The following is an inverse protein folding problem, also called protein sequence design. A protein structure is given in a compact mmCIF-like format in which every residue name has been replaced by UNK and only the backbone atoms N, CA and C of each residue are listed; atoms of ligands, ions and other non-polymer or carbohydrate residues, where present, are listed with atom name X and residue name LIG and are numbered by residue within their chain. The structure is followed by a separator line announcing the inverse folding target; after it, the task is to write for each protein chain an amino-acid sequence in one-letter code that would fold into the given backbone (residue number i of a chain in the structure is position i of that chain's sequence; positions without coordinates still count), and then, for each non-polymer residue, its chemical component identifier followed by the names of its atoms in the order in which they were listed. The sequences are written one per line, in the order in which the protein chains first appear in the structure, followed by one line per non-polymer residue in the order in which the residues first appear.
data_IF_369489772970
#
_entry.id   IF_369489772970
#
_cell.length_a   1.000
_cell.length_b   1.000
_cell.length_c   1.000
_cell.angle_alpha   90.00
_cell.angle_beta   90.00
_cell.angle_gamma   90.00
#
_symmetry.space_group_name_H-M   'P 1'
#
loop_
_entity.id
_entity.type
_entity.pdbx_description
1 polymer ?
#
# COMPACT_ATOMS: atom_id res chain seq x y z
N UNK A 1 24.08 0.24 -2.12
CA UNK A 1 23.54 -1.10 -1.52
C UNK A 1 22.41 -1.25 -2.63
N UNK A 2 22.83 -2.68 -2.98
CA UNK A 2 22.00 -2.99 -4.14
C UNK A 2 21.27 -4.38 -3.36
N UNK A 3 19.84 -4.04 -3.13
CA UNK A 3 19.57 -5.39 -3.07
C UNK A 3 18.43 -5.77 -3.80
N UNK A 4 18.45 -7.11 -4.05
CA UNK A 4 17.64 -8.18 -5.13
C UNK A 4 18.12 -7.60 -6.57
N UNK A 5 19.28 -7.06 -7.22
CA UNK A 5 19.63 -7.02 -8.12
C UNK A 5 19.09 -5.75 -8.85
N UNK A 6 18.14 -5.04 -7.85
CA UNK A 6 17.68 -3.60 -8.19
C UNK A 6 18.87 -2.66 -7.61
N UNK A 7 19.20 -1.76 -8.26
CA UNK A 7 19.84 -0.42 -7.98
C UNK A 7 19.12 0.43 -7.45
N UNK A 8 18.81 1.79 -6.61
CA UNK A 8 18.37 2.42 -6.06
C UNK A 8 19.49 3.43 -6.68
N UNK A 9 19.13 4.75 -7.33
CA UNK A 9 20.65 5.51 -7.47
C UNK A 9 20.78 6.75 -6.10
N UNK A 10 21.29 7.52 -6.02
CA UNK A 10 21.82 8.77 -5.00
C UNK A 10 21.07 9.73 -5.11
N UNK A 11 19.84 9.73 -5.93
CA UNK A 11 18.73 10.67 -6.45
C UNK A 11 17.38 10.62 -5.29
N UNK A 12 17.06 8.61 -5.48
CA UNK A 12 16.20 8.32 -4.69
C UNK A 12 16.61 8.46 -3.60
N UNK A 13 17.57 8.05 -2.66
CA UNK A 13 18.32 7.55 -1.57
C UNK A 13 18.02 9.43 -0.71
N UNK A 14 18.50 10.58 -1.70
CA UNK A 14 18.14 11.85 -1.72
C UNK A 14 16.47 12.24 -0.83
N UNK A 15 16.31 11.87 -2.15
CA UNK A 15 14.52 12.17 -2.18
C UNK A 15 13.72 11.48 -0.83
N UNK A 16 14.25 10.20 -0.87
CA UNK A 16 13.50 9.79 0.41
C UNK A 16 14.00 10.13 1.68
N UNK A 17 15.52 10.74 1.82
CA UNK A 17 15.92 11.38 3.18
C UNK A 17 14.97 12.92 3.26
N UNK A 18 14.71 13.78 1.83
CA UNK A 18 13.86 14.88 2.26
C UNK A 18 12.31 14.65 2.40
N UNK A 19 11.95 13.78 1.84
CA UNK A 19 10.47 13.20 1.89
C UNK A 19 10.09 13.14 3.70
N UNK A 20 11.35 12.24 4.18
CA UNK A 20 10.85 11.97 5.30
C UNK A 20 11.57 12.33 6.64
N UNK A 21 12.53 13.78 6.38
CA UNK A 21 12.67 15.13 7.63
C UNK A 21 13.87 14.59 8.20
N UNK A 22 14.50 13.43 8.01
CA UNK A 22 15.72 12.86 8.51
C UNK A 22 16.31 11.15 8.27
N UNK A 23 16.94 10.80 9.36
CA UNK A 23 17.34 9.33 8.92
C UNK A 23 16.50 8.47 8.59
N UNK A 24 16.18 7.19 7.71
CA UNK A 24 15.32 6.14 7.20
C UNK A 24 15.85 4.99 7.62
N UNK A 25 15.70 5.02 8.92
CA UNK A 25 16.11 3.83 9.96
C UNK A 25 14.82 3.22 10.88
N UNK A 26 13.58 3.30 10.40
CA UNK A 26 12.46 2.86 11.09
C UNK A 26 11.34 3.07 10.37
N UNK A 27 10.29 2.29 10.88
CA UNK A 27 9.16 2.06 10.26
C UNK A 27 8.29 3.47 10.10
N UNK A 28 8.67 4.10 11.20
CA UNK A 28 8.16 5.67 11.25
C UNK A 28 8.65 6.71 9.90
N UNK A 29 9.97 6.36 9.79
CA UNK A 29 10.25 7.14 8.08
C UNK A 29 9.18 6.59 7.06
N UNK A 30 9.13 5.73 6.93
CA UNK A 30 8.19 4.99 5.87
C UNK A 30 6.65 5.88 6.21
N UNK A 31 6.55 6.16 6.75
CA UNK A 31 4.86 6.83 7.36
C UNK A 31 5.29 7.99 6.80
N UNK A 32 6.56 8.69 7.83
CA UNK A 32 6.50 10.26 7.49
C UNK A 32 6.86 10.36 5.57
N UNK A 33 7.68 9.46 5.02
CA UNK A 33 7.44 9.55 3.49
C UNK A 33 6.47 9.66 3.02
N UNK A 34 5.04 9.05 3.24
CA UNK A 34 3.99 8.83 2.46
C UNK A 34 3.25 9.55 3.06
N UNK A 35 3.29 10.17 4.00
CA UNK A 35 2.91 11.79 4.46
C UNK A 35 3.00 12.89 4.05
N UNK A 36 4.35 13.06 3.44
CA UNK A 36 4.94 13.91 2.35
C UNK A 36 4.12 14.16 1.34
N UNK A 37 4.14 13.15 0.74
CA UNK A 37 3.68 13.05 -0.90
C UNK A 37 1.99 13.61 -0.78
N UNK A 38 1.18 14.11 -1.43
CA UNK A 38 0.06 14.43 -1.81
C UNK A 38 -0.68 13.09 -1.80
N UNK A 39 -1.99 13.57 -1.48
CA UNK A 39 -2.88 12.33 -2.38
C UNK A 39 -3.51 12.67 -3.23
N UNK A 40 -3.63 11.69 -4.27
CA UNK A 40 -4.10 11.58 -5.18
C UNK A 40 -6.14 11.15 -5.55
N UNK A 41 -6.96 12.24 -5.46
CA UNK A 41 -8.61 11.59 -4.90
C UNK A 41 -9.36 11.10 -6.31
N UNK A 42 -8.57 11.69 -7.10
CA UNK A 42 -9.16 12.00 -8.52
C UNK A 42 -8.43 10.41 -9.34
N UNK A 43 -9.10 9.19 -9.43
CA UNK A 43 -8.26 8.29 -9.77
C UNK A 43 -9.41 7.76 -11.32
N UNK A 44 -10.49 8.69 -11.19
CA UNK A 44 -11.42 8.20 -12.78
C UNK A 44 -10.90 8.72 -14.02
N UNK A 45 -10.36 9.57 -14.05
CA UNK A 45 -10.07 10.43 -15.30
C UNK A 45 -8.43 10.14 -16.05
N UNK A 46 -7.07 9.84 -15.25
CA UNK A 46 -6.01 9.56 -15.83
C UNK A 46 -5.17 8.50 -14.20
N UNK A 47 -6.14 7.41 -14.27
CA UNK A 47 -5.74 6.15 -13.04
C UNK A 47 -4.11 5.65 -13.55
N UNK A 48 -3.09 5.99 -13.08
CA UNK A 48 -1.90 5.00 -13.61
C UNK A 48 -1.47 4.47 -12.27
N UNK A 49 -1.12 3.24 -12.03
CA UNK A 49 -0.15 2.38 -11.40
C UNK A 49 0.75 3.01 -10.96
N UNK A 50 1.58 3.36 -10.34
CA UNK A 50 3.57 3.87 -10.61
C UNK A 50 4.27 2.93 -9.56
N UNK A 51 5.36 2.71 -10.23
CA UNK A 51 6.65 1.93 -9.62
C UNK A 51 6.91 2.70 -8.54
N UNK A 52 7.65 2.32 -7.29
CA UNK A 52 8.02 2.71 -6.30
C UNK A 52 9.07 4.41 -6.66
N UNK A 53 9.75 4.55 -7.94
CA UNK A 53 10.48 5.53 -8.82
C UNK A 53 9.84 6.33 -8.53
N UNK A 54 9.03 6.20 -9.59
CA UNK A 54 7.88 7.14 -9.80
C UNK A 54 6.95 7.66 -8.83
N UNK A 55 6.60 7.07 -7.53
CA UNK A 55 6.05 7.47 -6.35
C UNK A 55 6.47 8.01 -5.46
N UNK A 56 8.05 7.86 -5.71
CA UNK A 56 8.75 9.34 -4.89
C UNK A 56 9.00 10.32 -5.78
N UNK A 57 9.26 10.73 -6.62
CA UNK A 57 8.33 11.62 -7.59
C UNK A 57 7.41 12.02 -8.17
N UNK A 58 6.71 12.08 -7.86
CA UNK A 58 4.92 11.89 -7.77
C UNK A 58 4.83 13.82 -6.68
N UNK A 59 3.97 14.44 -7.54
CA UNK A 59 3.47 15.40 -6.20
C UNK A 59 2.05 14.90 -5.30
N UNK A 60 1.48 13.78 -6.50
CA UNK A 60 0.51 13.39 -5.25
C UNK A 60 0.43 11.69 -5.75
N UNK A 61 0.49 10.65 -4.79
CA UNK A 61 -0.42 9.33 -5.15
C UNK A 61 -1.34 8.68 -4.90
N UNK A 62 -2.02 7.58 -5.44
CA UNK A 62 -3.15 6.80 -5.00
C UNK A 62 -2.78 5.79 -3.57
N UNK A 63 -4.25 5.26 -3.45
CA UNK A 63 -3.57 4.27 -2.27
C UNK A 63 -2.80 2.98 -2.75
N UNK A 64 -2.76 2.53 -3.94
CA UNK A 64 -2.08 1.62 -4.25
C UNK A 64 -0.90 2.03 -5.04
N UNK A 65 -0.52 3.23 -5.10
CA UNK A 65 1.05 3.60 -5.50
C UNK A 65 1.63 3.70 -4.10
N UNK A 66 1.05 4.14 -3.00
CA UNK A 66 1.29 4.52 -1.59
C UNK A 66 1.69 3.17 -0.89
N UNK A 67 0.85 2.12 -1.28
CA UNK A 67 1.21 0.48 -0.69
C UNK A 67 2.72 0.27 -1.66
N UNK A 68 2.70 0.23 -3.05
CA UNK A 68 3.63 -0.33 -3.75
C UNK A 68 4.98 0.34 -3.12
N UNK A 69 5.17 1.75 -2.94
CA UNK A 69 6.30 2.88 -2.33
C UNK A 69 6.72 2.13 -1.20
N UNK A 70 5.37 1.96 0.08
CA UNK A 70 5.72 1.59 1.14
C UNK A 70 6.19 0.18 1.15
N UNK A 71 6.30 -0.81 0.24
CA UNK A 71 6.71 -1.97 0.03
C UNK A 71 7.94 -2.13 -0.32
N UNK A 72 8.30 -1.21 -0.96
CA UNK A 72 9.91 -1.18 -1.54
C UNK A 72 10.50 -0.24 -0.56
N UNK A 73 9.80 0.62 0.07
CA UNK A 73 10.39 1.07 1.18
C UNK A 73 10.96 0.38 2.55
N UNK A 74 9.87 -0.85 2.63
CA UNK A 74 10.28 -1.79 3.44
C UNK A 74 11.43 -2.38 2.71
N UNK A 75 11.50 -2.75 1.71
CA UNK A 75 12.64 -3.78 1.75
C UNK A 75 14.05 -3.18 1.53
N UNK A 76 14.17 -1.92 1.16
CA UNK A 76 15.15 -1.07 1.18
C UNK A 76 15.78 -0.47 2.48
N UNK A 77 14.54 -0.60 3.60
CA UNK A 77 15.02 -0.02 5.16
C UNK A 77 15.24 -1.69 6.02
N UNK A 78 14.80 -2.72 5.56
CA UNK A 78 15.08 -3.77 6.49
C UNK A 78 15.27 -4.92 5.73
N UNK A 79 15.78 -5.01 4.26
CA UNK A 79 16.22 -5.58 3.47
C UNK A 79 15.13 -7.15 3.11
N UNK A 80 15.21 -8.30 3.25
CA UNK A 80 14.49 -9.24 2.99
C UNK A 80 13.53 -9.82 4.06
N UNK A 81 12.46 -8.94 4.38
CA UNK A 81 11.81 -9.07 5.84
C UNK A 81 10.18 -9.35 4.91
N UNK A 82 9.60 -10.00 6.07
CA UNK A 82 8.20 -10.67 5.51
C UNK A 82 7.47 -9.06 5.56
N UNK A 83 7.00 -8.87 4.21
CA UNK A 83 6.15 -7.59 3.63
C UNK A 83 4.71 -8.56 2.70
N UNK A 84 3.48 -7.67 2.94
CA UNK A 84 2.47 -7.95 1.87
C UNK A 84 1.71 -6.72 1.56
N UNK A 85 1.25 -7.11 0.58
CA UNK A 85 -0.06 -6.34 0.16
C UNK A 85 -1.45 -6.55 0.59
N UNK A 86 -2.57 -6.15 1.50
CA UNK A 86 -3.57 -6.40 1.45
C UNK A 86 -4.62 -5.65 0.97
N UNK A 87 -5.42 -5.80 -0.10
CA UNK A 87 -6.00 -5.25 -0.96
C UNK A 87 -7.72 -5.80 -0.43
N UNK A 88 -9.01 -4.66 -0.35
CA UNK A 88 -9.45 -4.91 0.22
C UNK A 88 -10.84 -4.29 -0.55
N UNK A 89 -11.75 -4.74 -0.96
CA UNK A 89 -12.78 -4.13 -1.69
C UNK A 89 -13.64 -4.15 -1.20
N UNK A 90 -14.55 -2.96 -1.59
CA UNK A 90 -15.89 -2.63 -0.98
C UNK A 90 -16.86 -2.24 -1.97
N UNK A 91 -18.57 -1.95 -1.89
CA UNK A 91 -19.20 -1.17 -2.01
C UNK A 91 -20.12 -0.13 -1.54
N UNK A 92 -20.13 0.79 -2.16
CA UNK A 92 -21.02 1.71 -1.75
C UNK A 92 -22.33 1.83 -2.06
N UNK A 93 -23.59 1.19 -0.64
CA UNK A 93 -24.53 0.63 -1.28
C UNK A 93 -25.83 1.49 -2.02
N UNK A 94 -25.57 2.74 -1.64
CA UNK A 94 -26.13 3.71 -2.69
C UNK A 94 -25.93 3.72 -4.18
N UNK A 95 -24.67 4.13 -4.59
CA UNK A 95 -24.29 3.93 -5.60
C UNK A 95 -24.50 2.88 -6.63
N UNK A 96 -24.33 1.43 -5.87
CA UNK A 96 -23.43 0.53 -6.45
C UNK A 96 -22.12 0.28 -6.46
N UNK A 97 -21.25 1.86 -6.81
CA UNK A 97 -20.27 1.09 -7.02
C UNK A 97 -19.20 1.09 -6.17
N UNK A 98 -18.48 -0.15 -6.74
CA UNK A 98 -17.29 -0.74 -6.12
C UNK A 98 -15.89 -0.17 -6.35
N UNK A 99 -15.03 -0.74 -5.19
CA UNK A 99 -13.61 0.47 -5.26
C UNK A 99 -13.03 -0.32 -4.08
N UNK A 100 -11.86 -0.34 -4.51
CA UNK A 100 -10.21 -1.20 -3.65
C UNK A 100 -9.75 -0.01 -2.80
N UNK A 101 -9.30 -0.72 -2.13
CA UNK A 101 -7.91 -0.02 -1.44
C UNK A 101 -7.09 -1.36 -1.39
N UNK A 102 -5.73 -0.40 -1.22
CA UNK A 102 -4.13 -1.43 -0.98
C UNK A 102 -3.72 -0.67 0.34
N UNK A 103 -3.17 -1.46 1.14
CA UNK A 103 -1.94 -1.22 1.73
C UNK A 103 -1.03 -2.28 2.09
N UNK A 104 0.26 -1.44 2.54
CA UNK A 104 1.55 -2.45 2.34
C UNK A 104 1.59 -2.85 3.69
N UNK A 105 1.23 -4.13 4.08
CA UNK A 105 1.41 -4.76 5.81
C UNK A 105 3.24 -4.70 6.14
N UNK A 106 3.28 -4.82 7.67
CA UNK A 106 4.80 -4.76 8.12
C UNK A 106 4.59 -5.43 9.34
N UNK A 107 5.65 -6.61 9.70
CA UNK A 107 5.75 -6.88 11.05
C UNK A 107 6.44 -6.53 12.34
N UNK A 108 6.39 -6.05 13.20
CA UNK A 108 7.14 -5.70 14.52
C UNK A 108 8.06 -7.38 14.84
N UNK A 109 8.78 -6.80 15.52
CA UNK A 109 10.06 -7.80 16.04
C UNK A 109 9.09 -9.14 17.30
N UNK A 110 7.50 -8.50 17.76
CA UNK A 110 6.66 -9.29 18.30
C UNK A 110 6.10 -9.77 17.46
N UNK A 111 6.09 -9.72 16.34
CA UNK A 111 5.67 -10.91 15.06
C UNK A 111 4.10 -10.15 15.08
N UNK A 112 3.95 -8.72 15.32
CA UNK A 112 2.48 -8.08 15.37
C UNK A 112 2.22 -7.46 13.93
N UNK A 113 1.49 -7.36 13.36
CA UNK A 113 1.12 -6.90 11.91
C UNK A 113 0.83 -5.52 12.30
N UNK A 114 1.41 -4.27 11.23
CA UNK A 114 0.90 -2.95 10.79
C UNK A 114 0.41 -2.93 9.45
N UNK A 115 0.33 -1.26 8.97
CA UNK A 115 -0.01 -1.33 7.84
C UNK A 115 0.21 0.35 7.41
N UNK A 116 0.90 0.27 6.20
CA UNK A 116 0.85 1.36 5.31
C UNK A 116 0.48 1.64 4.55
N UNK A 117 -0.98 2.92 4.62
CA UNK A 117 -1.85 3.42 3.70
C UNK A 117 -1.77 4.66 3.60
N UNK A 118 -2.35 5.22 2.61
CA UNK A 118 -2.78 6.25 1.97
C UNK A 118 -4.08 6.73 1.54
N UNK A 119 -4.54 7.42 2.39
CA UNK A 119 -6.33 7.59 1.86
C UNK A 119 -6.55 8.89 2.14
N UNK A 120 -7.94 9.52 1.09
CA UNK A 120 -8.60 10.67 1.64
C UNK A 120 -9.94 10.26 2.44
N UNK A 121 -9.93 9.45 2.84
CA UNK A 121 -11.09 9.02 3.90
C UNK A 121 -10.56 8.72 5.07
N UNK A 122 -10.96 9.23 6.16
CA UNK A 122 -11.41 9.04 7.65
C UNK A 122 -10.96 7.42 7.82
N UNK A 123 -9.96 7.42 9.06
CA UNK A 123 -10.13 5.72 9.05
C UNK A 123 -9.45 5.15 8.17
N UNK A 124 -8.78 5.15 7.21
CA UNK A 124 -7.88 4.40 6.18
C UNK A 124 -6.71 4.37 5.99
N UNK A 125 -6.08 5.01 6.92
CA UNK A 125 -4.76 5.80 7.00
C UNK A 125 -3.55 4.40 7.30
N UNK A 126 -2.63 4.87 7.80
CA UNK A 126 -1.69 3.80 8.68
C UNK A 126 -2.42 2.92 9.70
N UNK A 127 -1.53 1.37 9.98
CA UNK A 127 -1.67 0.89 11.46
C UNK A 127 -1.05 0.46 12.21
N UNK A 128 -0.84 0.99 13.04
CA UNK A 128 0.72 0.75 13.92
C UNK A 128 0.29 -1.27 14.03
N UNK A 129 1.76 -1.50 14.61
CA UNK A 129 1.94 -2.90 14.40
C UNK A 129 1.62 -3.54 15.33
N UNK A 130 -0.02 -3.66 15.85
CA UNK A 130 -0.50 -4.19 16.77
C UNK A 130 -1.44 -5.68 17.04
N UNK A 131 -1.80 -5.49 15.64
CA UNK A 131 -2.79 -6.84 14.88
C UNK A 131 -2.03 -8.48 14.95
N UNK A 132 -2.76 -9.23 15.73
CA UNK A 132 -2.34 -10.53 15.72
C UNK A 132 -2.13 -11.14 14.62
N UNK A 133 -2.89 -10.83 12.86
CA UNK A 133 -2.30 -11.36 11.70
C UNK A 133 -3.03 -10.27 10.56
N UNK A 134 -2.93 -10.78 9.57
CA UNK A 134 -3.16 -10.12 8.42
C UNK A 134 -5.03 -9.88 8.56
N UNK A 135 -5.55 -11.11 9.05
CA UNK A 135 -6.89 -11.09 8.95
C UNK A 135 -7.58 -9.95 10.05
N UNK A 136 -6.98 -9.79 11.00
CA UNK A 136 -7.06 -8.72 12.22
C UNK A 136 -7.19 -7.24 11.56
N UNK A 137 -5.82 -6.87 10.62
CA UNK A 137 -5.94 -6.04 10.03
C UNK A 137 -7.45 -5.82 9.20
N UNK A 138 -7.29 -6.74 8.39
CA UNK A 138 -8.23 -6.42 7.20
C UNK A 138 -9.87 -5.90 7.77
N UNK A 139 -10.09 -6.70 9.13
CA UNK A 139 -11.36 -6.84 10.34
C UNK A 139 -11.18 -5.21 10.75
N UNK A 140 -10.18 -4.78 10.76
CA UNK A 140 -9.77 -3.19 11.09
C UNK A 140 -10.53 -2.27 10.43
N UNK A 141 -9.81 -2.38 8.57
CA UNK A 141 -10.37 -2.10 7.74
C UNK A 141 -12.10 -1.34 7.07
N UNK A 142 -12.48 -3.02 7.42
CA UNK A 142 -13.87 -3.33 7.13
C UNK A 142 -14.43 -2.85 8.14
N UNK A 143 -13.88 -2.65 9.43
CA UNK A 143 -14.51 -1.74 10.27
C UNK A 143 -14.97 -0.13 10.13
N UNK A 144 -13.91 0.34 9.75
CA UNK A 144 -14.08 1.47 9.03
C UNK A 144 -14.93 1.78 7.93
N UNK A 145 -14.99 1.42 7.05
CA UNK A 145 -15.64 1.47 6.02
C UNK A 145 -17.10 1.09 6.49
N UNK A 146 -17.34 0.15 7.36
CA UNK A 146 -18.72 0.00 7.70
C UNK A 146 -19.21 1.44 8.67
N UNK A 147 -18.35 2.42 9.18
CA UNK A 147 -18.97 3.14 9.72
C UNK A 147 -18.61 4.47 8.82
N UNK A 148 -18.63 4.09 7.72
CA UNK A 148 -18.27 5.55 6.80
C UNK A 148 -19.58 5.26 5.90
N UNK A 149 -20.35 3.91 6.02
CA UNK A 149 -21.38 3.77 5.50
C UNK A 149 -21.34 2.81 4.13
N UNK A 150 -20.23 2.31 3.95
CA UNK A 150 -20.25 1.23 3.08
C UNK A 150 -19.63 -0.26 2.86
N UNK A 151 -20.14 -1.00 2.13
CA UNK A 151 -20.21 -2.90 2.25
C UNK A 151 -18.88 -2.95 2.41
N UNK A 152 -18.15 -3.65 2.71
CA UNK A 152 -16.81 -4.19 2.59
C UNK A 152 -17.14 -5.91 2.12
N UNK A 153 -17.02 -6.39 1.08
CA UNK A 153 -16.67 -7.68 -0.01
C UNK A 153 -16.08 -7.81 0.58
N UNK A 154 -14.68 -8.39 0.19
CA UNK A 154 -13.59 -9.09 -0.15
C UNK A 154 -12.16 -8.38 0.62
N UNK A 155 -11.23 -9.51 0.38
CA UNK A 155 -10.11 -9.14 1.23
C UNK A 155 -9.28 -9.97 0.31
N UNK A 156 -8.17 -9.58 0.01
CA UNK A 156 -6.76 -10.94 -0.24
C UNK A 156 -5.42 -10.04 0.36
N UNK A 157 -4.36 -11.10 0.03
CA UNK A 157 -3.35 -10.94 0.84
C UNK A 157 -2.59 -11.63 -0.60
N UNK A 158 -1.97 -10.28 -0.79
CA UNK A 158 -0.46 -11.32 -2.24
C UNK A 158 1.12 -10.36 -1.27
N UNK A 159 2.26 -10.56 -2.36
CA UNK A 159 3.21 -10.06 -2.63
C UNK A 159 3.86 -9.32 -3.72
N UNK A 160 4.35 -8.49 -3.93
CA UNK A 160 4.40 -7.94 -5.35
C UNK A 160 5.47 -8.49 -6.22
N UNK A 161 6.39 -9.89 -5.32
CA UNK A 161 6.64 -10.49 -6.62
C UNK A 161 5.83 -11.26 -7.28
N UNK A 162 4.88 -11.86 -6.20
CA UNK A 162 3.55 -12.39 -6.62
C UNK A 162 2.71 -11.99 -7.75
N UNK A 163 2.60 -11.00 -7.12
CA UNK A 163 1.57 -10.35 -8.39
C UNK A 163 2.21 -9.49 -9.46
N UNK A 164 3.80 -9.12 -9.62
CA UNK A 164 4.47 -8.19 -10.38
C UNK A 164 4.71 -9.15 -11.50
N UNK A 165 4.96 -10.86 -11.47
CA UNK A 165 5.53 -11.43 -12.13
C UNK A 165 6.89 -11.08 -12.63
N UNK A 166 6.87 -10.83 -13.80
CA UNK A 166 7.89 -9.74 -14.84
C UNK A 166 7.67 -8.11 -14.77
N UNK A 167 6.89 -7.26 -14.02
CA UNK A 167 6.97 -6.30 -14.31
C UNK A 167 8.07 -5.50 -13.36
N UNK A 168 8.67 -4.74 -14.33
CA UNK A 168 9.81 -4.03 -13.06
C UNK A 168 8.74 -2.65 -11.98
N UNK A 169 8.33 -3.12 -10.82
CA UNK A 169 7.72 -2.51 -10.19
C UNK A 169 8.06 -1.55 -9.46
N UNK A 170 9.66 -1.73 -9.43
CA UNK A 170 10.54 -1.14 -8.87
C UNK A 170 11.01 0.75 -9.11
N UNK A 171 11.34 0.21 -10.58
CA UNK A 171 12.23 1.26 -11.29
C UNK A 171 11.53 2.10 -12.67
N UNK A 172 10.60 1.31 -13.16
CA UNK A 172 9.71 1.71 -14.21
C UNK A 172 9.51 2.82 -14.21
N UNK A 173 9.12 3.51 -15.43
CA UNK A 173 8.48 4.78 -15.55
C UNK A 173 7.11 4.63 -16.51
N UNK A 174 7.01 3.88 -16.44
CA UNK A 174 5.44 3.44 -17.42
C UNK A 174 4.53 3.04 -16.40
N UNK A 175 3.18 3.23 -17.04
CA UNK A 175 2.24 2.49 -16.41
C UNK A 175 2.23 1.62 -16.00
N UNK A 176 1.71 1.14 -14.54
CA UNK A 176 1.97 -0.41 -13.99
C UNK A 176 -0.25 -0.53 -13.88
N UNK A 177 -0.53 -0.07 -14.46
CA UNK A 177 -2.29 -0.16 -14.19
C UNK A 177 -2.33 -1.85 -13.95
N UNK A 178 -2.04 -2.84 -15.01
CA UNK A 178 -2.13 -4.05 -15.16
C UNK A 178 -2.05 -4.61 -13.57
N UNK A 179 -1.05 -4.04 -13.31
CA UNK A 179 -0.18 -4.72 -11.34
C UNK A 179 -1.28 -4.53 -10.60
N UNK A 180 -2.02 -3.27 -10.97
CA UNK A 180 -3.45 -3.13 -9.91
C UNK A 180 -4.63 -4.43 -9.97
N UNK A 181 -4.80 -4.53 -11.83
CA UNK A 181 -5.64 -5.63 -11.69
C UNK A 181 -4.97 -7.17 -11.32
N UNK A 182 -3.62 -7.44 -11.06
CA UNK A 182 -3.29 -8.52 -10.87
C UNK A 182 -3.25 -8.59 -9.12
N UNK A 183 -2.96 -7.58 -8.40
CA UNK A 183 -3.26 -7.11 -6.86
C UNK A 183 -5.37 -7.73 -6.59
N UNK A 184 -5.96 -7.09 -7.35
CA UNK A 184 -7.08 -7.01 -6.95
C UNK A 184 -7.61 -8.57 -7.27
N UNK A 185 -6.68 -9.48 -8.09
CA UNK A 185 -7.09 -10.86 -8.72
C UNK A 185 -7.06 -11.80 -6.84
N UNK A 186 -6.39 -11.38 -6.42
CA UNK A 186 -6.15 -11.90 -4.86
C UNK A 186 -7.10 -12.02 -3.46
N UNK A 187 -8.13 -10.94 -4.10
CA UNK A 187 -9.31 -10.94 -3.53
C UNK A 187 -9.73 -13.01 -3.27
N UNK A 188 -9.60 -13.65 -2.01
CA UNK A 188 -9.60 -14.65 -1.91
C UNK A 188 -10.89 -14.94 -0.24
N UNK A 189 -10.69 -13.87 -0.06
CA UNK A 189 -11.78 -13.99 1.52
C UNK A 189 -12.67 -12.82 1.41
N UNK A 190 -14.16 -13.77 1.28
CA UNK A 190 -15.33 -12.78 1.68
C UNK A 190 -15.00 -12.35 3.23
N UNK A 191 -15.31 -10.74 3.42
CA UNK A 191 -16.08 -10.23 4.73
C UNK A 191 -17.15 -11.05 5.05
N UNK A 192 -17.34 -11.97 6.53
CA UNK A 192 -18.75 -12.36 7.03
C UNK A 192 -19.59 -11.22 7.44
N UNK A 193 -20.59 -10.88 6.78
CA UNK A 193 -21.81 -10.22 7.27
C UNK A 193 -22.54 -10.50 7.90
N UNK A 194 -22.00 -10.58 9.59
CA UNK A 194 -22.49 -10.60 10.45
C UNK A 194 -23.99 -9.83 10.52
N UNK A 195 -24.77 -10.14 10.30
CA UNK A 195 -26.22 -9.05 10.49
C UNK A 195 -26.61 -9.16 11.53
#
# INVERSE_FOLDING_TARGET
MSLGGVSYGEAEFRRIRELGGGPFESPEAIRRVLDAIGYLAEWRSAYRVRSVRASLHAARITCIDSAILAYGLLELLFGDVKRRLLAIHRRDPVSGEECGHCVALHWNDAGRVGAFAKSNYPGLGHRDAVFADEVAVAADYARAYVAMGFEPLYFGVTTLEEAAGDIDWRTSMDDLSVLSERIQSSYAYAFSTAR
#
